data_IF_837842200596
#
_entry.id   IF_837842200596
#
_cell.length_a   1.000
_cell.length_b   1.000
_cell.length_c   1.000
_cell.angle_alpha   90.00
_cell.angle_beta   90.00
_cell.angle_gamma   90.00
#
_symmetry.space_group_name_H-M   'P 1'
#
loop_
_entity.id
_entity.type
_entity.pdbx_description
1 polymer ?
#
# COMPACT_ATOMS: atom_id res chain seq x y z
N UNK A 1 -3.64 12.98 -12.52
CA UNK A 1 -4.18 11.40 -13.08
C UNK A 1 -3.94 10.27 -12.16
N UNK A 2 -2.54 10.98 -11.28
CA UNK A 2 -2.60 9.81 -10.13
C UNK A 2 -3.83 9.57 -9.47
N UNK A 3 -4.09 10.65 -9.06
CA UNK A 3 -5.49 10.35 -8.02
C UNK A 3 -6.68 9.36 -8.14
N UNK A 4 -6.82 9.26 -9.69
CA UNK A 4 -7.94 8.83 -10.22
C UNK A 4 -7.33 7.24 -10.00
N UNK A 5 -6.11 6.81 -10.85
CA UNK A 5 -5.54 5.48 -10.47
C UNK A 5 -5.30 5.17 -9.25
N UNK A 6 -5.05 5.72 -8.03
CA UNK A 6 -4.89 5.14 -6.85
C UNK A 6 -5.95 5.18 -5.48
N UNK A 7 -7.72 6.01 -6.27
CA UNK A 7 -8.43 6.08 -5.37
C UNK A 7 -9.18 4.86 -4.90
N UNK A 8 -9.09 3.89 -5.60
CA UNK A 8 -10.00 2.42 -4.66
C UNK A 8 -8.66 1.96 -3.91
N UNK A 9 -7.70 2.51 -3.67
CA UNK A 9 -6.66 1.70 -2.79
C UNK A 9 -7.12 1.55 -1.85
N UNK A 10 -7.39 2.77 -0.76
CA UNK A 10 -7.60 3.01 0.51
C UNK A 10 -8.89 2.10 0.63
N UNK A 11 -10.16 2.09 -0.29
CA UNK A 11 -11.46 1.26 0.57
C UNK A 11 -11.03 -0.04 0.38
N UNK A 12 -10.05 -0.12 -0.72
CA UNK A 12 -10.42 -1.89 -0.74
C UNK A 12 -9.45 -2.22 0.30
N UNK A 13 -8.60 -1.80 0.65
CA UNK A 13 -7.25 -2.35 1.80
C UNK A 13 -8.35 -2.22 3.18
N UNK A 14 -9.41 -1.66 2.98
CA UNK A 14 -10.02 -1.52 4.42
C UNK A 14 -10.99 -2.46 4.76
N UNK A 15 -11.96 -2.45 3.16
CA UNK A 15 -13.03 -3.84 2.91
C UNK A 15 -12.28 -5.23 3.04
N UNK A 16 -11.01 -5.30 2.62
CA UNK A 16 -10.30 -6.82 3.14
C UNK A 16 -10.00 -6.79 4.36
N UNK A 17 -9.48 -5.81 4.92
CA UNK A 17 -8.93 -6.25 6.03
C UNK A 17 -10.13 -6.63 7.30
N UNK A 18 -11.16 -5.52 7.25
CA UNK A 18 -12.31 -5.87 8.40
C UNK A 18 -12.96 -7.64 7.52
N UNK A 19 -12.89 -8.02 6.66
CA UNK A 19 -13.30 -9.24 6.08
C UNK A 19 -12.71 -10.21 6.77
N UNK A 20 -11.31 -10.12 6.50
CA UNK A 20 -10.03 -11.15 7.04
C UNK A 20 -10.33 -10.89 8.63
N UNK A 21 -10.74 -10.45 9.58
CA UNK A 21 -10.90 -10.21 10.92
C UNK A 21 -11.79 -9.61 11.14
N UNK A 22 -13.37 -10.22 11.11
CA UNK A 22 -14.39 -10.03 11.03
C UNK A 22 -14.90 -9.92 12.73
N UNK A 23 -14.24 -10.89 13.64
CA UNK A 23 -14.56 -10.41 15.11
C UNK A 23 -14.10 -8.86 15.31
N UNK A 24 -13.08 -8.44 15.32
CA UNK A 24 -12.46 -7.10 15.79
C UNK A 24 -12.45 -6.55 14.47
N UNK A 25 -13.26 -5.93 13.31
CA UNK A 25 -13.35 -4.88 12.05
C UNK A 25 -12.04 -3.73 12.50
N UNK A 26 -12.76 -3.14 13.53
CA UNK A 26 -11.94 -1.70 13.83
C UNK A 26 -10.66 -1.69 14.80
N UNK A 27 -10.37 -3.04 15.25
CA UNK A 27 -8.64 -3.30 15.17
C UNK A 27 -8.07 -3.40 13.67
N UNK A 28 -8.24 -4.58 12.61
CA UNK A 28 -7.95 -4.54 11.50
C UNK A 28 -7.63 -3.24 10.75
N UNK A 29 -9.37 -2.40 10.53
CA UNK A 29 -9.09 -0.77 10.15
C UNK A 29 -8.18 -0.27 10.93
N UNK A 30 -7.75 -0.26 11.83
CA UNK A 30 -6.75 0.15 12.46
C UNK A 30 -5.26 -0.36 12.28
N UNK A 31 -5.02 -1.29 12.12
CA UNK A 31 -3.69 -1.63 12.12
C UNK A 31 -3.10 -0.98 10.59
N UNK A 32 -4.24 -1.57 8.99
CA UNK A 32 -4.08 -0.60 8.01
C UNK A 32 -4.01 0.70 8.18
N UNK A 33 -4.36 1.58 8.71
CA UNK A 33 -4.62 2.90 8.89
C UNK A 33 -3.31 3.55 9.44
N UNK A 34 -2.69 2.35 10.46
CA UNK A 34 -1.27 2.53 10.99
C UNK A 34 -0.32 2.01 10.31
N UNK A 35 -0.56 1.59 9.37
CA UNK A 35 0.79 0.96 8.25
C UNK A 35 0.51 2.31 6.86
N UNK A 36 -0.46 2.74 6.86
CA UNK A 36 -0.54 3.77 5.90
C UNK A 36 0.24 4.99 6.50
N UNK A 37 -0.29 5.57 7.68
CA UNK A 37 0.16 6.72 8.37
C UNK A 37 2.12 6.28 8.62
N UNK A 38 2.18 5.50 8.63
CA UNK A 38 3.61 4.94 8.55
C UNK A 38 4.44 5.36 6.86
N UNK A 39 3.69 4.88 6.55
CA UNK A 39 4.16 4.85 5.05
C UNK A 39 4.08 6.41 4.65
N UNK A 40 3.36 7.35 4.84
CA UNK A 40 3.09 8.48 4.37
C UNK A 40 4.27 9.50 5.25
N UNK A 41 4.49 8.57 6.52
CA UNK A 41 5.74 9.43 7.38
C UNK A 41 7.11 9.39 6.67
N UNK A 42 7.06 7.94 6.65
CA UNK A 42 8.71 7.21 6.30
C UNK A 42 9.05 7.72 4.68
N UNK A 43 8.23 7.97 3.74
CA UNK A 43 8.12 8.37 2.62
C UNK A 43 9.11 9.71 2.45
N UNK A 44 8.29 10.77 2.79
CA UNK A 44 8.97 12.16 2.65
C UNK A 44 10.43 12.30 3.35
N UNK A 45 11.51 11.79 4.11
CA UNK A 45 12.09 11.50 4.80
C UNK A 45 13.14 10.59 3.45
N UNK A 46 12.68 9.63 3.19
CA UNK A 46 13.48 8.80 2.82
C UNK A 46 13.96 9.78 1.27
N UNK A 47 12.32 10.22 0.55
CA UNK A 47 12.42 10.65 -0.70
C UNK A 47 13.85 11.94 -0.37
N UNK A 48 13.42 13.11 0.90
CA UNK A 48 14.37 14.13 0.84
C UNK A 48 15.60 13.23 0.60
N UNK A 49 16.01 12.28 1.99
CA UNK A 49 17.48 12.08 1.98
C UNK A 49 18.10 11.39 0.43
N UNK A 50 17.27 10.78 -0.85
CA UNK A 50 17.30 10.69 -1.82
C UNK A 50 17.76 12.12 -2.79
N UNK A 51 17.15 13.06 -2.48
CA UNK A 51 17.03 14.22 -3.32
C UNK A 51 18.55 14.99 -3.62
N UNK A 52 18.84 14.76 -1.91
CA UNK A 52 20.15 15.30 -1.68
C UNK A 52 21.33 14.70 -2.35
N UNK A 53 21.44 13.64 -2.73
CA UNK A 53 22.16 12.82 -3.69
C UNK A 53 21.82 12.96 -5.06
N UNK A 54 20.87 12.47 -5.59
CA UNK A 54 20.24 12.23 -6.99
C UNK A 54 19.67 13.65 -7.65
N UNK A 55 18.92 14.59 -6.92
CA UNK A 55 18.10 15.59 -7.43
C UNK A 55 17.13 15.14 -7.18
N UNK A 56 16.22 16.00 -6.99
CA UNK A 56 14.25 16.17 -6.73
C UNK A 56 13.56 15.05 -7.89
N UNK A 57 13.95 15.41 -9.17
CA UNK A 57 13.38 14.73 -10.43
C UNK A 57 13.10 13.24 -10.20
N UNK A 58 14.50 12.48 -9.92
CA UNK A 58 14.91 11.13 -9.61
C UNK A 58 14.43 11.18 -8.45
N UNK A 59 14.42 11.44 -6.99
CA UNK A 59 13.94 11.26 -6.18
C UNK A 59 12.60 11.36 -6.02
N UNK A 60 11.63 12.08 -6.92
CA UNK A 60 10.11 11.87 -6.80
C UNK A 60 9.61 10.29 -8.01
N UNK A 61 11.00 10.04 -8.54
CA UNK A 61 10.72 8.80 -9.70
C UNK A 61 10.38 7.55 -8.67
N UNK A 62 11.20 7.71 -7.25
CA UNK A 62 11.21 6.61 -5.60
C UNK A 62 9.84 6.09 -5.45
N UNK A 63 8.81 7.64 -5.70
CA UNK A 63 6.94 7.10 -5.86
C UNK A 63 6.49 5.96 -6.45
N UNK A 64 6.71 6.43 -7.74
CA UNK A 64 6.67 5.15 -9.09
C UNK A 64 7.14 3.82 -9.07
N UNK A 65 8.51 3.62 -8.45
CA UNK A 65 9.47 2.66 -8.05
C UNK A 65 8.41 1.39 -6.82
N UNK A 66 7.87 2.48 -5.32
CA UNK A 66 6.95 1.57 -5.16
C UNK A 66 6.23 1.55 -5.54
N UNK A 67 5.33 2.01 -6.20
CA UNK A 67 3.89 2.00 -7.01
C UNK A 67 4.25 0.67 -7.58
N UNK A 68 4.94 0.35 -8.30
CA UNK A 68 5.53 -0.97 -9.44
C UNK A 68 5.61 -1.81 -8.83
N UNK A 69 6.30 -2.13 -7.33
CA UNK A 69 6.87 -3.01 -6.61
C UNK A 69 5.35 -3.58 -6.10
N UNK A 70 4.95 -2.59 -5.58
CA UNK A 70 2.94 -2.95 -4.99
C UNK A 70 2.65 -3.92 -6.28
N UNK A 71 2.43 -3.34 -7.52
CA UNK A 71 1.98 -3.93 -8.28
C UNK A 71 2.18 -5.08 -8.64
N UNK A 72 3.75 -5.53 -8.92
CA UNK A 72 4.35 -6.59 -9.03
C UNK A 72 4.11 -7.52 -8.30
N UNK A 73 4.46 -7.29 -6.54
CA UNK A 73 4.28 -8.01 -5.64
C UNK A 73 2.76 -8.21 -5.30
N UNK A 74 1.51 -7.97 -5.99
CA UNK A 74 0.15 -8.02 -5.69
C UNK A 74 -0.30 -8.84 -6.04
N UNK A 75 0.46 -10.03 -7.03
CA UNK A 75 -0.39 -11.25 -7.52
C UNK A 75 0.10 -12.64 -6.27
N UNK A 76 1.45 -12.08 -5.59
CA UNK A 76 1.59 -13.28 -5.04
C UNK A 76 0.83 -13.05 -3.30
N UNK A 77 -0.08 -11.87 -3.12
CA UNK A 77 -0.72 -11.60 -2.16
C UNK A 77 -2.33 -12.58 -2.50
N UNK A 78 -2.64 -12.80 -3.77
CA UNK A 78 -3.41 -14.08 -4.44
C UNK A 78 -3.70 -14.96 -3.03
N UNK A 79 -4.36 -14.81 -2.52
CA UNK A 79 -4.96 -15.95 -1.13
C UNK A 79 -5.81 -16.72 -2.26
N UNK A 80 -5.17 -18.37 -3.20
CA UNK A 80 -5.07 -19.29 -3.55
C UNK A 80 -6.46 -19.75 -2.86
N UNK A 81 -7.48 -19.61 -3.37
CA UNK A 81 -8.64 -20.30 -3.19
C UNK A 81 -8.52 -21.66 -3.58
N UNK A 82 -7.84 -22.69 -3.60
CA UNK A 82 -7.77 -24.13 -3.88
C UNK A 82 -8.22 -24.69 -2.98
N UNK A 83 -8.87 -24.65 -1.95
CA UNK A 83 -9.38 -25.61 -0.78
C UNK A 83 -11.09 -24.93 -0.77
N UNK A 84 -12.12 -24.39 -1.67
CA UNK A 84 -13.18 -24.77 -1.42
C UNK A 84 -13.95 -25.28 -2.61
N UNK A 85 -14.09 -26.39 -3.05
CA UNK A 85 -14.75 -27.01 -3.54
C UNK A 85 -13.60 -28.67 -3.65
N UNK A 86 -13.65 -29.44 -2.57
CA UNK A 86 -13.71 -30.40 -2.61
C UNK A 86 -15.08 -30.74 -1.45
#
# INVERSE_FOLDING_TARGET
MVGLGVAGIVPIAWSVASRKQADAPGRAVAAVAACGYLGFLVEPVLVGALATWIGLHWALSSAVAVTFAIVFLAPSLRVREAALTR
#
